data_IF_028468196866
#
_entry.id   IF_028468196866
#
_cell.length_a   1.000
_cell.length_b   1.000
_cell.length_c   1.000
_cell.angle_alpha   90.00
_cell.angle_beta   90.00
_cell.angle_gamma   90.00
#
_symmetry.space_group_name_H-M   'P 1'
#
loop_
_entity.id
_entity.type
_entity.pdbx_description
1 polymer ?
#
# COMPACT_ATOMS: atom_id res chain seq x y z
N UNK A 1 -25.82 1.31 -4.97
CA UNK A 1 -25.70 1.89 -6.10
C UNK A 1 -24.41 1.34 -6.51
N UNK A 2 -23.08 1.74 -5.96
CA UNK A 2 -22.06 1.19 -6.78
C UNK A 2 -21.77 -0.10 -6.84
N UNK A 3 -22.01 -1.13 -5.57
CA UNK A 3 -22.12 -2.48 -5.94
C UNK A 3 -22.50 -3.14 -7.05
N UNK A 4 -24.07 -2.90 -7.31
CA UNK A 4 -24.55 -3.10 -8.63
C UNK A 4 -24.23 -2.60 -9.96
N UNK A 5 -23.34 -1.47 -9.82
CA UNK A 5 -22.44 -0.75 -11.31
C UNK A 5 -21.63 -1.79 -10.94
N UNK A 6 -20.77 -2.54 -10.22
CA UNK A 6 -19.79 -2.95 -10.35
C UNK A 6 -19.87 -4.68 -10.95
N UNK A 7 -20.33 -4.82 -10.09
CA UNK A 7 -20.84 -6.19 -10.31
C UNK A 7 -21.65 -6.18 -12.52
N UNK A 8 -22.29 -5.13 -12.84
CA UNK A 8 -22.77 -4.97 -13.90
C UNK A 8 -21.68 -5.38 -15.40
N UNK A 9 -20.61 -3.98 -14.40
CA UNK A 9 -19.20 -4.32 -15.17
C UNK A 9 -18.61 -5.46 -15.45
N UNK A 10 -18.31 -5.82 -14.05
CA UNK A 10 -17.87 -7.30 -14.12
C UNK A 10 -18.44 -8.60 -15.02
N UNK A 11 -19.48 -8.55 -14.73
CA UNK A 11 -20.44 -9.76 -15.23
C UNK A 11 -20.58 -9.61 -16.83
N UNK A 12 -19.69 -8.53 -17.52
CA UNK A 12 -19.91 -8.63 -19.28
C UNK A 12 -18.87 -9.81 -19.13
N UNK A 13 -18.03 -9.90 -18.88
CA UNK A 13 -16.88 -10.67 -18.78
C UNK A 13 -16.21 -12.22 -18.50
N UNK A 14 -17.72 -12.13 -17.76
CA UNK A 14 -17.40 -13.45 -17.12
C UNK A 14 -18.70 -14.76 -17.40
N UNK A 15 -18.21 -15.44 -17.69
CA UNK A 15 -19.19 -16.77 -18.17
C UNK A 15 -20.36 -17.30 -17.19
N UNK A 16 -19.83 -17.25 -15.51
CA UNK A 16 -20.95 -16.82 -15.11
C UNK A 16 -21.23 -15.82 -14.04
N UNK A 17 -22.62 -15.32 -13.96
CA UNK A 17 -22.52 -13.62 -13.61
C UNK A 17 -22.40 -14.18 -12.22
N UNK A 18 -21.59 -12.89 -11.38
CA UNK A 18 -21.35 -12.35 -9.81
C UNK A 18 -23.07 -12.10 -9.57
N UNK A 19 -23.82 -12.63 -8.38
CA UNK A 19 -24.81 -12.13 -7.57
C UNK A 19 -24.14 -10.75 -6.49
N UNK A 20 -25.39 -10.36 -6.24
CA UNK A 20 -24.94 -9.44 -4.96
C UNK A 20 -24.71 -10.18 -3.13
N UNK A 21 -25.28 -11.84 -3.65
CA UNK A 21 -24.89 -12.80 -2.50
C UNK A 21 -23.28 -13.36 -2.13
N UNK A 22 -22.54 -13.05 -3.45
CA UNK A 22 -21.52 -13.67 -3.90
C UNK A 22 -20.30 -12.28 -3.26
N UNK A 23 -20.58 -11.45 -2.80
CA UNK A 23 -19.70 -10.51 -2.22
C UNK A 23 -19.45 -10.68 -0.85
N UNK A 24 -18.66 -11.01 -0.50
CA UNK A 24 -18.14 -11.79 0.91
C UNK A 24 -17.80 -10.25 1.78
N UNK A 25 -17.12 -9.33 1.13
CA UNK A 25 -16.41 -8.11 1.79
C UNK A 25 -16.37 -6.72 0.49
N UNK A 26 -16.78 -5.35 1.10
CA UNK A 26 -16.33 -4.21 0.54
C UNK A 26 -15.46 -3.56 1.42
N UNK A 27 -14.59 -2.47 0.37
CA UNK A 27 -14.07 -1.51 1.23
C UNK A 27 -14.12 -0.28 0.19
N UNK A 28 -14.07 1.21 0.59
CA UNK A 28 -14.24 2.17 -0.06
C UNK A 28 -12.93 3.29 0.46
N UNK A 29 -12.53 4.00 -0.29
CA UNK A 29 -11.35 5.39 0.03
C UNK A 29 -11.56 6.33 -0.28
N UNK A 30 -11.43 7.41 -0.10
CA UNK A 30 -11.30 8.88 -0.66
C UNK A 30 -9.45 8.93 -1.29
N UNK A 31 -9.46 9.91 -2.59
CA UNK A 31 -8.99 10.74 -3.11
C UNK A 31 -8.95 11.63 -3.07
N UNK A 32 -7.25 12.11 -2.16
CA UNK A 32 -7.36 13.69 -2.38
C UNK A 32 -7.01 13.86 -4.21
N UNK A 33 -8.32 15.06 -4.07
CA UNK A 33 -8.35 15.42 -5.09
C UNK A 33 -7.93 17.35 -5.42
N UNK A 34 -7.19 17.35 -6.48
CA UNK A 34 -6.84 19.17 -6.10
C UNK A 34 -8.12 19.73 -6.43
N UNK A 35 -8.54 20.58 -5.93
CA UNK A 35 -9.77 21.56 -6.56
C UNK A 35 -9.29 22.02 -7.62
N UNK A 36 -10.41 21.87 -8.69
CA UNK A 36 -10.07 22.37 -9.81
C UNK A 36 -11.10 23.85 -9.87
N UNK A 37 -11.02 24.82 -10.89
CA UNK A 37 -11.97 25.95 -10.76
C UNK A 37 -13.39 25.14 -10.76
N UNK A 38 -14.89 25.72 -10.48
CA UNK A 38 -15.76 25.15 -9.68
C UNK A 38 -16.68 25.07 -10.85
N UNK A 39 -16.17 24.44 -12.20
CA UNK A 39 -16.87 24.31 -13.10
C UNK A 39 -16.39 22.77 -13.78
N UNK A 40 -15.74 22.15 -13.12
CA UNK A 40 -15.08 20.71 -13.86
C UNK A 40 -15.79 19.76 -12.79
N UNK A 41 -15.95 18.52 -13.81
CA UNK A 41 -16.33 17.23 -13.45
C UNK A 41 -15.69 16.76 -12.72
N UNK A 42 -16.03 16.36 -11.80
CA UNK A 42 -15.51 15.15 -10.59
C UNK A 42 -14.73 14.61 -11.33
N UNK A 43 -14.91 14.04 -12.42
CA UNK A 43 -14.33 12.83 -13.33
C UNK A 43 -12.96 13.51 -14.17
N UNK A 44 -13.09 14.85 -14.52
CA UNK A 44 -11.96 15.57 -15.00
C UNK A 44 -10.89 16.08 -14.09
N UNK A 45 -11.77 16.42 -12.96
CA UNK A 45 -10.44 16.96 -12.04
C UNK A 45 -9.01 16.24 -11.88
N UNK A 46 -7.73 17.35 -11.88
CA UNK A 46 -6.13 16.50 -13.03
C UNK A 46 -5.69 15.89 -12.01
N UNK A 47 -5.63 14.56 -12.61
CA UNK A 47 -4.88 13.59 -11.81
C UNK A 47 -3.31 14.19 -11.99
N UNK A 48 -3.09 15.12 -12.11
CA UNK A 48 -1.50 15.58 -11.87
C UNK A 48 -1.36 16.35 -10.65
N UNK A 49 -0.34 15.65 -10.07
CA UNK A 49 0.19 16.36 -8.54
C UNK A 49 0.53 17.67 -8.77
N UNK A 50 0.36 18.31 -7.40
CA UNK A 50 0.86 19.65 -7.32
C UNK A 50 1.49 19.61 -6.07
N UNK A 51 2.78 20.63 -5.74
CA UNK A 51 3.06 21.28 -4.84
C UNK A 51 3.18 22.31 -4.64
N UNK A 52 2.06 22.38 -3.40
CA UNK A 52 2.19 23.75 -2.08
C UNK A 52 2.88 23.89 -1.28
N UNK A 53 2.80 25.45 -1.18
CA UNK A 53 3.59 25.94 0.72
C UNK A 53 2.91 26.46 0.94
N UNK A 54 3.02 26.01 2.29
CA UNK A 54 2.26 27.02 3.49
C UNK A 54 2.76 28.17 3.73
N UNK A 55 2.28 29.01 4.44
CA UNK A 55 2.88 30.45 4.84
C UNK A 55 4.58 29.72 5.88
N UNK A 56 4.33 28.99 6.57
CA UNK A 56 5.76 28.69 7.37
C UNK A 56 6.50 27.81 6.51
N UNK A 57 6.18 27.53 5.17
CA UNK A 57 7.33 27.24 4.24
C UNK A 57 7.47 25.82 4.09
N UNK A 58 6.18 25.29 4.66
CA UNK A 58 6.01 23.40 4.57
C UNK A 58 5.31 23.45 3.62
N UNK A 59 6.37 22.33 2.67
CA UNK A 59 5.91 21.74 1.30
C UNK A 59 4.66 20.27 1.08
N UNK A 60 3.61 20.62 0.27
CA UNK A 60 3.27 19.52 0.40
C UNK A 60 2.22 18.93 -0.84
N UNK A 61 3.26 17.97 -0.90
CA UNK A 61 2.97 17.08 -2.27
C UNK A 61 1.19 16.54 -2.23
N UNK A 62 0.71 17.10 -3.27
CA UNK A 62 -1.05 16.58 -3.43
C UNK A 62 -1.47 16.33 -4.54
N UNK A 63 -2.35 14.99 -4.94
CA UNK A 63 -3.19 14.70 -6.17
C UNK A 63 -2.31 13.36 -6.96
N UNK A 64 -1.72 13.66 -8.47
CA UNK A 64 -0.44 12.75 -8.75
C UNK A 64 -1.45 10.90 -8.52
N UNK A 65 -0.74 9.99 -8.58
CA UNK A 65 -0.64 8.44 -8.56
C UNK A 65 0.28 7.83 -8.13
N UNK A 66 0.05 5.95 -7.81
CA UNK A 66 1.15 5.39 -7.32
C UNK A 66 1.92 5.20 -8.36
N UNK A 67 1.19 5.43 -9.80
CA UNK A 67 2.14 4.55 -10.85
C UNK A 67 3.15 6.33 -11.35
N UNK A 68 3.04 7.08 -10.97
CA UNK A 68 4.03 8.50 -11.07
C UNK A 68 4.49 8.78 -9.88
N UNK A 69 4.68 8.02 -8.86
CA UNK A 69 5.51 9.07 -7.45
C UNK A 69 6.97 9.15 -7.42
N UNK A 70 7.84 8.49 -8.60
CA UNK A 70 9.08 9.05 -8.82
C UNK A 70 9.63 10.40 -9.29
N UNK A 71 8.12 10.72 -10.36
CA UNK A 71 8.20 12.00 -11.18
C UNK A 71 7.76 12.96 -9.89
N UNK A 72 6.90 12.92 -9.22
CA UNK A 72 6.25 13.49 -7.45
C UNK A 72 7.63 13.70 -6.89
N UNK A 73 8.34 12.69 -6.43
CA UNK A 73 9.41 12.84 -5.38
C UNK A 73 10.51 13.72 -6.06
N UNK A 74 10.54 13.53 -7.41
CA UNK A 74 11.58 14.22 -8.41
C UNK A 74 10.95 16.12 -8.12
N UNK A 75 10.00 16.47 -8.64
CA UNK A 75 9.17 17.58 -8.76
C UNK A 75 9.47 18.00 -7.35
N UNK A 76 8.78 17.15 -5.88
CA UNK A 76 9.32 18.13 -5.06
C UNK A 76 10.61 18.34 -4.14
N UNK A 77 11.69 17.66 -4.79
CA UNK A 77 12.89 17.49 -4.30
C UNK A 77 13.49 18.68 -5.47
N UNK A 78 13.57 18.51 -6.46
CA UNK A 78 13.81 20.26 -7.43
C UNK A 78 12.90 21.29 -6.61
N UNK A 79 11.88 21.08 -6.44
CA UNK A 79 11.32 22.67 -5.56
C UNK A 79 11.96 22.57 -4.35
N UNK A 80 12.01 22.14 -3.19
CA UNK A 80 12.76 22.16 -2.12
C UNK A 80 14.03 22.72 -2.35
N UNK A 81 14.67 22.08 -3.02
CA UNK A 81 16.04 22.75 -3.72
C UNK A 81 16.62 24.36 -4.29
N UNK A 82 15.41 24.23 -4.88
CA UNK A 82 15.28 25.50 -5.46
C UNK A 82 14.49 26.80 -4.17
N UNK A 83 13.65 26.37 -3.51
CA UNK A 83 13.31 27.55 -2.49
C UNK A 83 14.33 27.80 -1.51
N UNK A 84 15.39 26.70 -1.29
CA UNK A 84 15.77 26.91 0.33
C UNK A 84 17.20 27.41 -0.09
N UNK A 85 17.51 27.43 -2.28
CA UNK A 85 18.90 28.12 -2.24
C UNK A 85 19.80 26.79 -1.46
N UNK A 86 19.76 25.46 -1.84
CA UNK A 86 20.44 24.42 -1.28
C UNK A 86 21.33 24.48 -2.32
N UNK A 87 23.21 24.31 -2.26
CA UNK A 87 23.63 23.51 -3.13
C UNK A 87 23.30 22.19 -3.97
N UNK A 88 23.13 22.82 -5.33
CA UNK A 88 23.04 21.50 -6.05
C UNK A 88 24.04 21.26 -6.95
N UNK A 89 24.64 20.16 -7.03
CA UNK A 89 25.95 19.47 -7.89
C UNK A 89 24.91 19.49 -9.65
N UNK A 90 23.92 19.50 -9.56
CA UNK A 90 22.96 18.77 -11.02
C UNK A 90 21.40 18.66 -10.48
N UNK A 91 20.81 18.83 -11.40
CA UNK A 91 19.56 19.01 -11.50
C UNK A 91 19.20 17.49 -11.05
N UNK A 92 18.21 17.18 -10.17
CA UNK A 92 17.90 15.80 -10.01
C UNK A 92 17.29 15.21 -11.71
N UNK A 93 17.97 14.12 -11.95
CA UNK A 93 17.30 13.18 -12.80
C UNK A 93 16.72 11.83 -12.47
N UNK A 94 15.15 11.72 -12.43
CA UNK A 94 15.19 10.56 -12.54
C UNK A 94 15.48 9.79 -13.88
N UNK A 95 16.43 9.53 -14.39
CA UNK A 95 17.02 8.70 -14.93
C UNK A 95 16.25 7.41 -14.82
N UNK A 96 16.09 7.28 -15.81
CA UNK A 96 15.61 5.75 -15.51
C UNK A 96 16.44 4.64 -14.83
N UNK A 97 16.17 4.74 -13.58
CA UNK A 97 16.45 3.76 -13.21
C UNK A 97 16.05 1.98 -13.71
N UNK A 98 16.88 1.50 -14.13
CA UNK A 98 16.95 0.14 -14.42
C UNK A 98 17.01 -0.69 -13.29
N UNK A 99 17.79 0.12 -12.24
CA UNK A 99 18.24 -0.46 -10.84
C UNK A 99 17.02 -0.03 -9.90
N UNK A 100 16.76 -1.27 -9.71
CA UNK A 100 15.51 -0.80 -8.12
C UNK A 100 16.53 -0.01 -6.91
N UNK A 101 15.56 0.71 -6.43
CA UNK A 101 15.85 1.46 -5.19
C UNK A 101 16.33 0.90 -4.38
N UNK A 102 16.57 0.06 -4.75
CA UNK A 102 17.59 -1.73 -3.60
C UNK A 102 18.83 -1.68 -4.64
N UNK A 103 19.65 -1.06 -3.95
CA UNK A 103 21.11 -1.46 -4.29
C UNK A 103 21.73 -2.83 -3.57
N UNK A 104 20.83 -3.89 -3.42
CA UNK A 104 21.27 -4.93 -2.96
C UNK A 104 21.41 -6.22 -4.22
N UNK A 105 22.16 -6.82 -4.14
CA UNK A 105 22.26 -8.26 -4.87
C UNK A 105 20.88 -8.65 -5.50
N UNK A 106 20.90 -8.49 -6.88
CA UNK A 106 19.86 -9.00 -7.82
C UNK A 106 19.33 -10.51 -7.55
N UNK A 107 18.94 -10.93 -6.78
CA UNK A 107 18.59 -12.33 -6.42
C UNK A 107 17.24 -12.29 -7.06
N UNK A 108 17.16 -14.07 -7.84
CA UNK A 108 16.10 -14.55 -8.11
C UNK A 108 15.09 -14.96 -7.22
N UNK A 109 13.67 -14.67 -6.95
CA UNK A 109 12.67 -14.72 -6.10
C UNK A 109 13.25 -16.32 -5.31
N UNK A 110 12.82 -17.06 -6.62
CA UNK A 110 12.89 -19.26 -6.19
C UNK A 110 14.42 -19.54 -5.32
N UNK A 111 15.99 -18.25 -5.05
CA UNK A 111 16.53 -18.30 -4.82
C UNK A 111 16.20 -18.08 -3.25
N UNK A 112 15.27 -17.09 -3.19
CA UNK A 112 15.15 -16.28 -1.49
C UNK A 112 14.52 -17.84 -0.65
N UNK A 113 15.50 -17.87 0.63
CA UNK A 113 15.52 -19.55 1.22
C UNK A 113 14.26 -19.53 2.19
N UNK A 114 13.01 -18.99 2.19
CA UNK A 114 11.80 -18.96 2.47
C UNK A 114 10.78 -19.97 2.10
N UNK A 115 9.41 -19.91 2.80
CA UNK A 115 8.29 -20.27 1.87
C UNK A 115 8.13 -19.10 0.99
N UNK A 116 7.55 -20.23 -0.12
CA UNK A 116 7.07 -19.83 -1.28
C UNK A 116 6.24 -18.15 -1.11
N UNK A 117 5.14 -18.28 -0.22
CA UNK A 117 3.97 -17.62 -0.38
C UNK A 117 5.10 -16.33 0.93
N UNK A 118 5.99 -16.42 1.75
CA UNK A 118 6.35 -14.94 2.27
C UNK A 118 7.47 -14.13 1.32
N UNK A 119 8.14 -15.16 0.49
CA UNK A 119 8.72 -14.73 -0.79
C UNK A 119 7.72 -14.16 -1.86
N UNK A 120 6.90 -14.59 -2.11
CA UNK A 120 5.72 -13.86 -2.46
C UNK A 120 5.54 -11.99 -2.54
N UNK A 121 5.43 -12.33 -0.79
CA UNK A 121 4.93 -10.93 -0.26
C UNK A 121 5.65 -9.92 0.54
N UNK A 122 7.26 -10.71 0.50
CA UNK A 122 7.74 -9.71 1.15
C UNK A 122 9.64 -9.68 0.33
N UNK A 123 9.54 -10.51 -0.90
CA UNK A 123 10.43 -11.00 -1.06
C UNK A 123 11.50 -11.30 -0.34
N UNK A 124 12.81 -10.28 -0.53
CA UNK A 124 14.59 -10.43 0.36
C UNK A 124 13.98 -10.58 1.76
N UNK A 125 12.85 -9.92 2.05
CA UNK A 125 12.83 -9.96 3.68
C UNK A 125 12.35 -11.27 3.96
N UNK A 126 11.53 -12.07 2.67
CA UNK A 126 10.99 -13.45 3.36
C UNK A 126 11.51 -14.54 4.47
N UNK A 127 13.22 -14.10 4.70
CA UNK A 127 13.74 -15.11 5.31
C UNK A 127 13.76 -14.51 6.88
N UNK A 128 14.08 -13.09 7.08
CA UNK A 128 13.57 -12.47 8.68
C UNK A 128 11.99 -12.48 9.11
N UNK A 129 11.11 -12.47 8.03
CA UNK A 129 9.44 -12.83 8.55
C UNK A 129 9.86 -14.15 8.84
N UNK A 130 10.13 -15.46 8.45
CA UNK A 130 10.48 -16.98 8.42
C UNK A 130 11.11 -17.08 10.11
N UNK A 131 11.98 -15.97 10.52
CA UNK A 131 12.87 -16.42 11.25
C UNK A 131 11.98 -15.72 12.76
N UNK A 132 10.83 -15.35 12.63
CA UNK A 132 9.87 -14.73 13.72
C UNK A 132 9.75 -16.07 14.20
N UNK A 133 9.50 -15.64 15.68
CA UNK A 133 8.61 -17.22 16.69
C UNK A 133 7.27 -17.24 15.84
N UNK A 134 7.19 -18.67 15.82
CA UNK A 134 6.26 -19.22 15.19
C UNK A 134 4.94 -18.95 16.81
N UNK A 135 3.50 -19.34 16.13
CA UNK A 135 2.63 -19.15 17.41
C UNK A 135 1.00 -19.35 16.20
N UNK A 136 -0.01 -18.80 16.72
CA UNK A 136 -1.41 -18.72 16.56
C UNK A 136 -1.44 -18.36 14.79
N UNK A 137 -1.73 -18.66 13.74
CA UNK A 137 -2.16 -18.69 12.72
C UNK A 137 -2.92 -17.99 12.60
N UNK A 138 -3.71 -17.03 11.75
CA UNK A 138 -4.83 -16.19 11.07
C UNK A 138 -5.29 -16.72 10.03
N UNK A 139 -6.71 -16.42 8.95
CA UNK A 139 -7.51 -16.81 8.35
C UNK A 139 -6.23 -16.57 6.89
N UNK A 140 -6.85 -17.60 6.40
CA UNK A 140 -6.20 -17.56 4.96
C UNK A 140 -5.10 -17.38 5.02
N UNK A 141 -4.39 -18.43 5.54
CA UNK A 141 -3.29 -18.78 6.31
C UNK A 141 -1.93 -17.95 6.10
N UNK A 142 -2.20 -16.75 6.78
CA UNK A 142 -1.39 -15.69 7.43
C UNK A 142 -0.76 -16.12 8.53
N UNK A 143 0.80 -16.13 8.73
CA UNK A 143 1.12 -16.94 10.00
C UNK A 143 1.22 -16.11 11.08
N UNK A 144 1.38 -16.28 12.00
CA UNK A 144 1.64 -15.69 12.98
C UNK A 144 3.38 -14.47 13.35
N UNK A 145 3.82 -15.15 12.86
CA UNK A 145 5.52 -14.28 11.99
C UNK A 145 4.99 -13.33 11.09
N UNK A 146 4.08 -13.10 10.06
CA UNK A 146 3.55 -11.92 9.55
C UNK A 146 2.85 -10.83 10.01
N UNK A 147 2.30 -11.65 11.34
CA UNK A 147 1.30 -10.33 12.60
C UNK A 147 2.27 -9.87 13.29
N UNK A 148 3.71 -10.45 13.60
CA UNK A 148 4.90 -10.05 15.02
C UNK A 148 5.82 -9.17 13.28
N UNK A 149 5.49 -9.56 12.31
CA UNK A 149 6.17 -8.59 11.32
C UNK A 149 5.44 -7.26 11.52
N UNK A 150 3.97 -7.15 11.13
CA UNK A 150 3.38 -6.36 11.25
C UNK A 150 3.54 -5.11 12.37
N UNK A 151 3.97 -5.64 13.34
CA UNK A 151 3.60 -4.90 14.64
C UNK A 151 4.98 -4.25 14.69
N UNK A 152 6.08 -5.31 14.39
CA UNK A 152 7.67 -4.61 14.52
C UNK A 152 8.18 -4.01 13.62
N UNK A 153 7.86 -4.17 12.61
CA UNK A 153 8.56 -3.27 11.13
C UNK A 153 7.37 -2.79 10.44
N UNK A 154 6.10 -2.70 10.36
CA UNK A 154 5.43 -2.17 9.55
C UNK A 154 4.61 -1.21 10.20
N UNK A 155 4.73 -1.13 11.73
CA UNK A 155 3.90 -0.10 12.87
C UNK A 155 2.48 -0.19 13.24
N UNK A 156 2.03 -1.57 13.26
CA UNK A 156 1.03 -2.00 13.14
C UNK A 156 0.69 -1.73 14.96
N UNK A 157 0.02 -1.07 15.51
CA UNK A 157 -0.07 -0.28 16.71
C UNK A 157 -1.61 -1.04 17.44
N UNK A 158 -2.61 -1.60 16.71
CA UNK A 158 -4.01 -2.09 16.95
C UNK A 158 -4.07 -3.04 16.25
N UNK A 159 -5.00 -3.88 17.00
CA UNK A 159 -5.72 -5.06 15.86
C UNK A 159 -6.19 -4.83 14.62
N UNK A 160 -7.43 -3.54 14.19
CA UNK A 160 -7.43 -2.94 13.01
C UNK A 160 -6.00 -2.77 12.21
N UNK A 161 -5.32 -2.65 12.69
CA UNK A 161 -3.78 -1.89 11.66
C UNK A 161 -3.45 -3.22 11.22
N UNK A 162 -3.54 -4.19 12.13
CA UNK A 162 -3.28 -5.71 11.14
C UNK A 162 -3.64 -6.33 10.68
N UNK A 163 -5.41 -6.16 10.90
CA UNK A 163 -6.44 -6.87 10.33
C UNK A 163 -6.94 -6.10 8.82
N UNK A 164 -6.99 -4.93 8.94
CA UNK A 164 -7.19 -4.07 7.76
C UNK A 164 -6.74 -3.51 6.73
N UNK A 165 -5.54 -3.18 7.44
CA UNK A 165 -4.42 -2.40 6.91
C UNK A 165 -2.74 -3.58 6.52
N UNK A 166 -2.76 -4.05 7.56
CA UNK A 166 -1.09 -4.95 7.21
C UNK A 166 -1.74 -6.33 6.27
N UNK A 167 -3.06 -6.99 6.68
CA UNK A 167 -3.36 -8.18 6.10
C UNK A 167 -4.68 -8.77 5.03
N UNK A 168 -5.77 -7.38 5.69
CA UNK A 168 -7.09 -7.23 4.83
C UNK A 168 -7.55 -8.35 4.96
N UNK A 169 -7.87 -9.12 6.33
CA UNK A 169 -8.77 -9.98 6.78
C UNK A 169 -9.55 -9.60 7.07
N UNK A 170 -9.58 -8.24 7.50
CA UNK A 170 -10.63 -7.47 7.83
C UNK A 170 -11.84 -7.08 7.53
N UNK A 171 -11.22 -7.13 5.76
CA UNK A 171 -12.31 -7.43 4.96
C UNK A 171 -13.80 -8.17 4.75
N UNK A 172 -12.96 -9.19 5.35
CA UNK A 172 -14.11 -10.36 5.51
C UNK A 172 -14.55 -10.71 7.03
N UNK A 173 -15.86 -11.13 7.47
CA UNK A 173 -16.35 -10.49 8.86
C UNK A 173 -15.84 -12.26 9.21
N UNK A 174 -15.78 -13.06 8.57
CA UNK A 174 -15.16 -14.24 9.17
C UNK A 174 -13.97 -14.74 9.23
N UNK A 175 -12.62 -13.92 8.42
CA UNK A 175 -11.72 -14.18 8.26
C UNK A 175 -11.31 -12.63 9.41
N UNK A 176 -12.04 -11.85 9.40
CA UNK A 176 -11.95 -11.12 10.99
C UNK A 176 -12.10 -11.72 11.93
N UNK A 177 -13.14 -12.21 12.63
CA UNK A 177 -13.49 -13.50 13.78
C UNK A 177 -12.39 -14.08 14.26
N UNK A 178 -11.79 -15.33 12.52
CA UNK A 178 -10.69 -16.39 12.79
C UNK A 178 -9.86 -16.13 13.35
N UNK A 179 -9.78 -14.38 13.10
CA UNK A 179 -7.82 -14.08 12.91
C UNK A 179 -7.84 -13.31 14.16
N UNK A 180 -8.84 -12.94 15.15
CA UNK A 180 -8.43 -11.80 15.99
C UNK A 180 -7.91 -12.02 17.23
N UNK A 181 -7.67 -13.48 18.15
CA UNK A 181 -7.02 -14.14 18.63
C UNK A 181 -5.56 -14.06 18.51
N UNK A 182 -4.93 -14.38 17.26
CA UNK A 182 -3.61 -14.47 16.84
C UNK A 182 -2.92 -12.69 16.46
N UNK A 183 -4.07 -11.91 16.09
CA UNK A 183 -3.81 -10.40 16.27
C UNK A 183 -3.35 -9.63 17.54
N UNK A 184 -3.77 -10.16 18.45
CA UNK A 184 -4.11 -10.19 20.16
C UNK A 184 -2.63 -10.34 20.61
N UNK A 185 -2.84 -11.72 20.14
CA UNK A 185 -1.83 -12.48 20.74
C UNK A 185 -0.37 -11.68 20.02
N UNK A 186 -0.11 -11.27 18.86
CA UNK A 186 0.96 -10.71 17.98
C UNK A 186 1.06 -8.78 18.74
N UNK A 187 0.30 -8.20 18.98
CA UNK A 187 0.30 -7.28 19.94
C UNK A 187 0.95 -7.29 21.20
N UNK A 188 0.73 -8.44 21.88
CA UNK A 188 1.00 -8.62 23.20
C UNK A 188 2.33 -9.25 22.97
N UNK A 189 2.91 -9.76 22.39
CA UNK A 189 4.69 -10.20 22.16
C UNK A 189 5.43 -8.84 21.73
N UNK A 190 4.84 -7.72 21.42
CA UNK A 190 6.03 -6.43 21.02
C UNK A 190 5.62 -5.93 22.33
#
# INVERSE_FOLDING_TARGET
AEISQLLGTVNRVLTHPLRREDVIGTFAGLRPLLAGSAEEDTSDLARSHAIIESDEGMLSVVGGKLTTYRRMAQDAVDEALRRRALPTAAPSRTAVIVTTLYDGPRQRLSDIPAPARLVRRYGAEAPLVAALPEGRAAARGVTAQELDWGVRVEGALSVEDLLDRRTRLGLVDADCADSLAAAEEALARS
#
